data_IF_270607525495
#
_entry.id   IF_270607525495
#
_cell.length_a   1.000
_cell.length_b   1.000
_cell.length_c   1.000
_cell.angle_alpha   90.00
_cell.angle_beta   90.00
_cell.angle_gamma   90.00
#
_symmetry.space_group_name_H-M   'P 1'
#
loop_
_entity.id
_entity.type
_entity.pdbx_description
1 polymer ?
#
# COMPACT_ATOMS: atom_id res chain seq x y z
N UNK A 1 8.86 59.73 -60.82
CA UNK A 1 9.05 58.11 -61.08
C UNK A 1 10.23 58.59 -59.89
N UNK A 2 10.78 57.76 -58.84
CA UNK A 2 12.21 57.81 -57.78
C UNK A 2 13.19 56.88 -57.94
N UNK A 3 14.51 57.84 -58.39
CA UNK A 3 15.48 56.53 -58.73
C UNK A 3 15.50 55.55 -57.63
N UNK A 4 15.96 54.32 -57.49
CA UNK A 4 15.83 53.41 -56.45
C UNK A 4 17.51 53.83 -55.52
N UNK A 5 17.30 53.63 -54.04
CA UNK A 5 18.21 53.61 -53.13
C UNK A 5 20.06 53.35 -53.73
N UNK A 6 21.12 54.41 -53.64
CA UNK A 6 21.91 53.72 -53.86
C UNK A 6 22.25 52.68 -52.43
N UNK A 7 22.77 51.17 -52.99
CA UNK A 7 23.28 50.59 -51.87
C UNK A 7 24.56 50.69 -51.23
N UNK A 8 24.34 50.96 -49.78
CA UNK A 8 25.61 51.43 -49.04
C UNK A 8 26.05 49.75 -48.98
N UNK A 9 26.94 49.50 -49.18
CA UNK A 9 28.24 48.63 -48.89
C UNK A 9 28.53 48.47 -47.56
N UNK A 10 27.87 48.15 -46.63
CA UNK A 10 28.08 47.72 -45.20
C UNK A 10 29.60 47.30 -45.67
N UNK A 11 30.42 47.65 -45.21
CA UNK A 11 31.99 47.05 -45.10
C UNK A 11 31.81 46.15 -44.04
N UNK A 12 31.31 44.89 -44.14
CA UNK A 12 31.54 43.44 -43.49
C UNK A 12 32.53 43.46 -43.02
N UNK A 13 32.88 43.86 -41.05
CA UNK A 13 34.38 43.48 -40.63
C UNK A 13 34.14 42.45 -40.56
N UNK A 14 35.07 41.55 -41.70
CA UNK A 14 35.01 40.10 -41.28
C UNK A 14 35.76 40.20 -40.26
N UNK A 15 35.59 39.83 -39.21
CA UNK A 15 36.12 39.52 -37.73
C UNK A 15 36.01 38.24 -37.61
N UNK A 16 36.66 37.46 -38.07
CA UNK A 16 36.85 35.81 -38.27
C UNK A 16 36.52 35.39 -36.94
N UNK A 17 34.73 34.87 -36.12
CA UNK A 17 34.77 34.55 -35.11
C UNK A 17 35.13 33.22 -35.02
N UNK A 18 36.08 32.86 -34.43
CA UNK A 18 36.71 31.64 -34.48
C UNK A 18 35.87 30.67 -33.48
N UNK A 19 34.79 30.46 -33.87
CA UNK A 19 33.98 29.05 -33.06
C UNK A 19 34.72 28.28 -32.23
N UNK A 20 34.98 28.01 -31.15
CA UNK A 20 35.79 27.00 -30.44
C UNK A 20 34.72 25.71 -30.86
N UNK A 21 35.07 24.29 -31.39
CA UNK A 21 34.10 23.27 -31.18
C UNK A 21 33.31 23.45 -30.59
N UNK A 22 32.31 23.03 -30.00
CA UNK A 22 31.48 22.53 -28.93
C UNK A 22 31.98 21.71 -28.76
N UNK A 23 32.38 21.37 -27.30
CA UNK A 23 32.69 20.03 -26.62
C UNK A 23 31.86 19.10 -26.87
N UNK A 24 32.48 17.76 -27.10
CA UNK A 24 31.49 16.86 -27.66
C UNK A 24 30.82 15.87 -26.98
N UNK A 25 29.50 16.66 -27.09
CA UNK A 25 28.65 16.03 -25.71
C UNK A 25 28.63 14.28 -26.34
N UNK A 26 29.02 13.40 -25.43
CA UNK A 26 28.54 12.22 -25.31
C UNK A 26 27.33 11.62 -26.18
N UNK A 27 27.14 11.16 -27.00
CA UNK A 27 26.11 10.61 -27.40
C UNK A 27 25.82 9.30 -26.61
N UNK A 28 25.30 8.78 -25.36
CA UNK A 28 24.97 8.12 -24.87
C UNK A 28 23.21 7.70 -25.21
N UNK A 29 22.88 6.30 -25.61
CA UNK A 29 21.64 6.21 -25.95
C UNK A 29 20.81 6.05 -24.64
N UNK A 30 19.46 5.73 -24.67
CA UNK A 30 18.79 5.96 -23.91
C UNK A 30 18.86 4.75 -23.30
N UNK A 31 19.50 3.53 -23.74
CA UNK A 31 19.54 2.17 -23.16
C UNK A 31 20.78 2.27 -22.22
N UNK A 32 22.06 2.94 -23.38
CA UNK A 32 23.13 2.77 -22.27
C UNK A 32 22.81 3.48 -21.02
N UNK A 33 22.05 4.60 -20.98
CA UNK A 33 21.40 6.03 -19.37
C UNK A 33 21.07 4.77 -18.61
N UNK A 34 20.24 4.11 -19.13
CA UNK A 34 19.55 3.22 -17.76
C UNK A 34 20.00 2.07 -17.75
N UNK A 35 20.85 1.29 -18.48
CA UNK A 35 22.02 0.62 -17.90
C UNK A 35 22.67 0.80 -16.78
N UNK A 36 23.35 1.84 -17.02
CA UNK A 36 24.49 3.03 -15.78
C UNK A 36 23.81 2.78 -14.44
N UNK A 37 22.33 3.64 -15.24
CA UNK A 37 21.29 4.27 -13.72
C UNK A 37 21.01 2.52 -12.93
N UNK A 38 20.33 1.84 -13.72
CA UNK A 38 20.15 0.58 -12.63
C UNK A 38 21.59 -0.42 -11.92
N UNK A 39 22.66 -0.14 -12.80
CA UNK A 39 23.72 -0.86 -11.99
C UNK A 39 24.02 0.15 -10.95
N UNK A 40 24.26 1.38 -10.56
CA UNK A 40 24.24 2.54 -9.55
C UNK A 40 23.43 1.98 -8.90
N UNK A 41 22.54 2.06 -9.12
CA UNK A 41 21.30 2.04 -7.97
C UNK A 41 21.02 0.31 -7.35
N UNK A 42 21.68 -0.24 -8.14
CA UNK A 42 21.57 -1.75 -7.59
C UNK A 42 22.97 -1.85 -6.91
N UNK A 43 23.80 -1.14 -7.27
CA UNK A 43 25.28 -1.50 -6.58
C UNK A 43 24.89 -1.02 -4.83
N UNK A 44 24.58 0.33 -5.06
CA UNK A 44 24.51 1.71 -4.01
C UNK A 44 23.29 1.53 -3.10
N UNK A 45 22.13 1.50 -3.37
CA UNK A 45 20.71 0.98 -3.08
C UNK A 45 20.20 -0.56 -2.74
N UNK A 46 19.91 -0.46 -1.53
CA UNK A 46 18.61 -1.86 -0.78
C UNK A 46 17.56 -1.11 -0.76
N UNK A 47 16.22 -1.22 -1.80
CA UNK A 47 14.99 -0.16 -1.99
C UNK A 47 14.14 -1.90 -1.37
N UNK A 48 13.37 -2.05 -0.15
CA UNK A 48 12.38 -2.34 0.68
C UNK A 48 11.31 -1.86 0.19
N UNK A 49 10.27 -2.67 -0.08
CA UNK A 49 8.90 -1.88 0.20
C UNK A 49 7.69 -2.99 1.08
N UNK A 50 6.88 -2.31 1.74
CA UNK A 50 5.98 -2.97 2.23
C UNK A 50 4.54 -2.48 1.47
N UNK A 51 3.57 -3.65 1.92
CA UNK A 51 2.27 -3.54 1.69
C UNK A 51 1.42 -3.99 2.57
N UNK A 52 -0.03 -3.30 3.28
CA UNK A 52 -0.73 -3.75 4.10
C UNK A 52 -2.03 -3.66 3.58
N UNK A 53 -2.25 -4.93 4.07
CA UNK A 53 -4.05 -5.69 3.41
C UNK A 53 -4.75 -5.47 4.64
N UNK A 54 -6.15 -5.10 4.87
CA UNK A 54 -7.18 -4.64 6.31
C UNK A 54 -8.19 -5.95 5.83
N UNK A 55 -9.01 -6.75 6.42
CA UNK A 55 -9.72 -7.55 5.93
C UNK A 55 -10.67 -7.93 6.87
N UNK A 56 -11.65 -7.93 7.14
CA UNK A 56 -13.18 -7.95 7.67
C UNK A 56 -13.50 -9.38 8.22
N UNK A 57 -13.74 -10.37 8.92
CA UNK A 57 -14.03 -11.65 9.06
C UNK A 57 -15.13 -11.77 10.49
N UNK A 58 -15.70 -12.64 10.46
CA UNK A 58 -16.58 -12.85 11.75
C UNK A 58 -15.85 -14.12 12.62
N UNK A 59 -15.58 -13.49 13.80
CA UNK A 59 -15.64 -14.87 15.26
C UNK A 59 -16.68 -15.06 15.50
N UNK A 60 -16.24 -16.19 16.81
CA UNK A 60 -17.76 -16.20 17.71
C UNK A 60 -16.92 -17.31 18.53
N UNK A 61 -17.46 -16.28 19.33
CA UNK A 61 -16.79 -16.99 20.98
C UNK A 61 -17.78 -17.68 21.83
N UNK A 62 -17.51 -18.08 23.02
CA UNK A 62 -18.85 -18.41 24.00
C UNK A 62 -19.08 -17.11 25.01
N UNK A 63 -20.43 -16.94 25.33
CA UNK A 63 -20.64 -15.74 25.58
C UNK A 63 -20.36 -16.25 27.54
N UNK A 64 -19.67 -15.58 27.87
CA UNK A 64 -19.08 -15.23 29.46
C UNK A 64 -19.88 -14.47 30.65
N UNK A 65 -20.86 -13.36 29.83
CA UNK A 65 -21.75 -13.09 30.81
C UNK A 65 -21.61 -11.31 30.88
N UNK A 66 -20.04 -10.39 30.10
CA UNK A 66 -19.88 -9.12 30.19
C UNK A 66 -20.72 -8.45 29.60
N UNK A 67 -20.88 -7.10 29.27
CA UNK A 67 -21.49 -6.32 28.79
C UNK A 67 -21.00 -6.18 27.37
N UNK A 68 -21.51 -5.51 26.10
CA UNK A 68 -21.17 -5.56 25.02
C UNK A 68 -21.63 -4.11 25.21
N UNK A 69 -20.79 -3.17 24.53
CA UNK A 69 -20.44 -2.16 23.91
C UNK A 69 -20.77 -1.98 23.21
N UNK A 70 -22.00 -1.19 22.95
CA UNK A 70 -22.66 -0.91 21.48
C UNK A 70 -22.70 0.51 20.81
N UNK A 71 -22.30 0.78 20.09
CA UNK A 71 -22.53 2.39 19.61
C UNK A 71 -24.25 2.91 19.26
N UNK A 72 -24.32 3.64 20.24
CA UNK A 72 -25.74 3.98 20.33
C UNK A 72 -26.08 4.56 19.55
N UNK A 73 -25.46 5.46 18.16
CA UNK A 73 -25.99 5.41 16.93
C UNK A 73 -24.78 5.52 15.85
N UNK A 74 -24.67 4.49 15.17
CA UNK A 74 -23.25 4.36 14.05
C UNK A 74 -23.34 2.99 12.92
N UNK A 75 -22.68 2.96 12.67
CA UNK A 75 -22.44 2.12 11.19
C UNK A 75 -21.08 1.56 11.95
N UNK A 76 -20.53 0.48 11.73
CA UNK A 76 -19.12 -0.05 11.74
C UNK A 76 -18.29 0.36 11.33
N UNK A 77 -17.11 0.66 11.93
CA UNK A 77 -16.24 1.66 11.76
C UNK A 77 -15.46 0.73 10.00
N UNK A 78 -14.58 1.71 9.39
CA UNK A 78 -13.87 1.28 8.45
C UNK A 78 -12.60 0.40 8.77
N UNK A 79 -12.12 -0.85 7.87
CA UNK A 79 -11.09 -1.30 8.56
C UNK A 79 -9.78 -0.34 9.06
N UNK A 80 -9.91 0.60 8.24
CA UNK A 80 -8.61 1.82 7.88
C UNK A 80 -8.98 2.74 9.73
N UNK A 81 -10.45 3.08 9.97
CA UNK A 81 -10.47 3.88 11.12
C UNK A 81 -10.06 2.92 12.76
N UNK A 82 -9.40 1.77 12.30
CA UNK A 82 -9.36 0.81 13.68
C UNK A 82 -7.79 0.70 13.89
N UNK A 83 -7.26 1.54 15.31
CA UNK A 83 -5.84 1.68 15.00
C UNK A 83 -5.17 0.17 15.22
N UNK A 84 -4.34 0.08 14.41
CA UNK A 84 -3.31 -1.38 14.26
C UNK A 84 -2.06 -0.81 14.85
N UNK A 85 -1.29 -1.49 15.90
CA UNK A 85 0.29 -0.56 15.95
C UNK A 85 1.25 -1.64 14.85
N UNK A 86 1.87 -0.56 13.97
CA UNK A 86 2.82 -1.38 12.87
C UNK A 86 3.87 -2.36 13.25
N UNK A 87 3.54 -3.41 12.77
CA UNK A 87 5.13 -3.88 12.92
C UNK A 87 6.38 -3.63 12.90
N UNK A 88 7.45 -3.97 13.32
CA UNK A 88 9.14 -3.75 12.87
C UNK A 88 9.00 -3.49 11.90
N UNK A 89 10.11 -2.30 11.29
CA UNK A 89 9.95 -1.98 9.88
C UNK A 89 10.75 -2.84 9.05
N UNK A 90 9.85 -3.15 7.55
CA UNK A 90 10.15 -4.34 7.26
C UNK A 90 10.20 -6.11 7.19
N UNK A 91 9.28 -6.24 8.22
CA UNK A 91 8.80 -7.53 8.59
C UNK A 91 7.66 -7.97 8.75
N UNK A 92 7.57 -8.94 7.77
CA UNK A 92 5.94 -9.65 7.74
C UNK A 92 5.13 -9.98 9.14
N UNK A 93 4.02 -9.19 9.04
CA UNK A 93 3.16 -9.42 10.48
C UNK A 93 1.77 -9.79 9.99
N UNK A 94 1.18 -10.24 10.65
CA UNK A 94 0.08 -10.96 10.75
C UNK A 94 -0.95 -10.57 12.36
N UNK A 95 -1.87 -9.53 11.93
CA UNK A 95 -2.70 -9.27 13.30
C UNK A 95 -3.93 -9.39 13.11
N UNK A 96 -4.71 -9.65 14.05
CA UNK A 96 -6.25 -9.88 13.97
C UNK A 96 -6.84 -8.89 15.06
N UNK A 97 -7.75 -8.37 14.53
CA UNK A 97 -7.84 -7.27 16.23
C UNK A 97 -9.57 -7.14 15.76
N UNK A 98 -10.13 -7.19 17.13
CA UNK A 98 -12.03 -7.29 17.41
C UNK A 98 -12.22 -5.99 16.81
N UNK A 99 -12.85 -6.31 16.09
CA UNK A 99 -13.90 -4.81 15.18
C UNK A 99 -15.06 -3.72 16.27
N UNK A 100 -14.47 -2.64 17.15
CA UNK A 100 -15.67 -2.36 17.76
C UNK A 100 -16.94 -1.90 17.76
N UNK A 101 -17.81 -2.19 18.79
CA UNK A 101 -18.86 -1.75 18.86
C UNK A 101 -19.85 -2.89 17.77
N UNK A 102 -19.37 -4.13 17.09
CA UNK A 102 -19.56 -4.89 16.41
C UNK A 102 -19.88 -6.03 17.12
N UNK A 103 -19.85 -6.44 18.13
CA UNK A 103 -20.30 -7.52 18.72
C UNK A 103 -21.83 -7.69 18.52
N UNK A 104 -21.68 -8.81 18.72
CA UNK A 104 -23.44 -8.97 19.12
C UNK A 104 -23.58 -10.64 19.32
N UNK A 105 -24.39 -10.64 21.00
CA UNK A 105 -24.90 -11.81 20.88
C UNK A 105 -25.94 -12.82 20.03
N UNK A 106 -25.34 -14.01 19.67
CA UNK A 106 -26.16 -14.80 19.11
C UNK A 106 -26.45 -16.11 19.65
N UNK A 107 -27.22 -16.94 19.48
CA UNK A 107 -27.52 -18.21 19.67
C UNK A 107 -25.97 -19.34 19.02
N UNK A 108 -25.84 -19.88 19.60
CA UNK A 108 -24.48 -20.91 18.66
C UNK A 108 -24.95 -21.78 18.07
N UNK A 109 -24.47 -21.50 17.25
CA UNK A 109 -24.65 -22.42 15.43
C UNK A 109 -24.24 -23.82 15.74
N UNK A 110 -23.52 -24.44 16.63
CA UNK A 110 -23.41 -25.76 16.83
C UNK A 110 -24.02 -26.47 18.09
N UNK A 111 -24.69 -25.83 18.84
CA UNK A 111 -25.74 -26.46 19.99
C UNK A 111 -27.06 -25.61 19.61
N UNK A 112 -27.10 -24.89 19.57
CA UNK A 112 -28.63 -24.28 19.21
C UNK A 112 -29.00 -23.38 20.54
N UNK A 113 -28.08 -23.40 21.23
CA UNK A 113 -28.04 -22.33 22.64
C UNK A 113 -27.87 -22.95 24.27
N UNK A 114 -28.49 -24.66 24.23
CA UNK A 114 -28.05 -25.04 25.80
C UNK A 114 -26.66 -25.15 26.13
N UNK A 115 -25.65 -24.60 25.20
CA UNK A 115 -24.11 -25.02 25.81
C UNK A 115 -24.11 -26.45 26.03
N UNK A 116 -24.85 -27.50 25.24
CA UNK A 116 -24.10 -28.68 25.45
C UNK A 116 -24.53 -29.17 23.86
N UNK A 117 -23.72 -30.32 23.33
CA UNK A 117 -23.97 -31.02 22.51
C UNK A 117 -23.80 -32.75 22.61
N UNK A 118 -24.35 -33.58 21.49
CA UNK A 118 -24.13 -35.10 21.50
C UNK A 118 -22.84 -35.08 21.49
N UNK A 119 -22.53 -36.52 22.29
CA UNK A 119 -20.87 -36.96 22.49
C UNK A 119 -20.19 -37.62 21.27
N UNK A 120 -19.92 -37.44 20.24
CA UNK A 120 -19.83 -37.72 18.96
C UNK A 120 -18.66 -39.55 19.39
N UNK A 121 -18.15 -39.23 20.68
CA UNK A 121 -17.20 -40.25 21.04
C UNK A 121 -17.64 -41.51 21.60
N UNK A 122 -18.87 -41.23 22.28
CA UNK A 122 -19.52 -42.68 22.72
C UNK A 122 -21.25 -42.61 21.92
N UNK A 123 -21.18 -42.00 20.48
CA UNK A 123 -21.88 -42.37 19.68
C UNK A 123 -23.46 -41.56 19.84
N UNK A 124 -23.36 -40.66 21.23
CA UNK A 124 -24.67 -40.24 21.26
C UNK A 124 -25.51 -40.30 22.56
N UNK A 125 -24.31 -41.58 23.39
CA UNK A 125 -25.32 -41.69 24.47
C UNK A 125 -24.68 -40.65 25.58
N UNK A 126 -24.23 -39.83 25.52
CA UNK A 126 -23.91 -38.53 26.36
C UNK A 126 -23.61 -37.13 26.02
N UNK A 127 -23.81 -36.40 26.71
CA UNK A 127 -23.73 -35.05 26.43
C UNK A 127 -22.20 -34.36 26.61
N UNK A 128 -21.64 -33.15 25.71
CA UNK A 128 -19.82 -32.61 25.82
C UNK A 128 -20.37 -31.36 26.02
N UNK A 129 -19.90 -30.54 26.56
CA UNK A 129 -20.24 -29.15 26.81
C UNK A 129 -19.89 -28.56 25.28
N UNK A 130 -20.73 -27.45 24.87
CA UNK A 130 -20.14 -26.88 23.59
C UNK A 130 -18.90 -26.20 24.13
#
# INVERSE_FOLDING_TARGET
AIPPPLETTAKKSESEIHRSPLPVIPHLTEKEARDALVKEVSTHFCYETFTEKRTNCWAFEPYTGGTLEKLESGDAPFPWDIPSDPPAHFMNHVTQLEVPYTASIKVCHVCGGPGRKRCATCSGKGWVSC
#
